data_IF_856869131149
#
_entry.id   IF_856869131149
#
_cell.length_a   1.000
_cell.length_b   1.000
_cell.length_c   1.000
_cell.angle_alpha   90.00
_cell.angle_beta   90.00
_cell.angle_gamma   90.00
#
_symmetry.space_group_name_H-M   'P 1'
#
loop_
_entity.id
_entity.type
_entity.pdbx_description
1 polymer ?
#
# COMPACT_ATOMS: atom_id res chain seq x y z
N UNK A 1 5.57 10.93 -32.56
CA UNK A 1 5.93 11.73 -32.14
C UNK A 1 4.73 11.43 -30.63
N UNK A 2 4.36 10.97 -29.51
CA UNK A 2 3.64 10.38 -28.79
C UNK A 2 3.81 11.56 -27.65
N UNK A 3 2.55 12.51 -27.56
CA UNK A 3 2.16 13.38 -26.51
C UNK A 3 1.73 12.92 -25.27
N UNK A 4 2.18 11.72 -24.28
CA UNK A 4 2.27 11.91 -23.19
C UNK A 4 1.98 13.36 -22.09
N UNK A 5 0.72 13.19 -22.34
CA UNK A 5 -0.15 13.88 -21.28
C UNK A 5 0.02 13.64 -19.61
N UNK A 6 0.46 14.57 -18.94
CA UNK A 6 0.75 14.57 -18.06
C UNK A 6 -0.37 14.95 -17.35
N UNK A 7 -1.60 14.10 -17.05
CA UNK A 7 -2.72 14.24 -16.21
C UNK A 7 -2.16 13.32 -14.79
N UNK A 8 -2.80 13.79 -13.43
CA UNK A 8 -2.59 13.43 -12.55
C UNK A 8 -3.63 12.35 -11.81
N UNK A 9 -3.62 11.55 -10.94
CA UNK A 9 -4.71 10.26 -10.69
C UNK A 9 -6.43 10.94 -10.47
N UNK A 10 -5.67 12.12 -9.57
CA UNK A 10 -7.25 13.23 -9.55
C UNK A 10 -8.02 13.87 -10.46
N UNK A 11 -7.30 14.08 -11.51
CA UNK A 11 -7.44 14.69 -13.02
C UNK A 11 -8.03 13.82 -13.42
N UNK A 12 -7.96 12.68 -13.41
CA UNK A 12 -8.96 11.57 -14.32
C UNK A 12 -10.31 11.45 -13.98
N UNK A 13 -11.52 11.12 -14.64
CA UNK A 13 -12.89 11.14 -14.81
C UNK A 13 -12.97 9.56 -13.90
N UNK A 14 -13.97 9.68 -13.28
CA UNK A 14 -14.78 8.30 -12.29
C UNK A 14 -14.53 7.37 -13.01
N UNK A 15 -15.01 7.15 -14.38
CA UNK A 15 -14.88 5.77 -15.05
C UNK A 15 -13.77 5.71 -15.53
N UNK A 16 -12.51 6.50 -15.73
CA UNK A 16 -11.33 6.26 -16.35
C UNK A 16 -10.25 5.60 -14.70
N UNK A 17 -11.01 6.19 -13.62
CA UNK A 17 -10.10 5.71 -12.58
C UNK A 17 -10.69 4.31 -12.22
N UNK A 18 -12.05 3.99 -12.51
CA UNK A 18 -13.07 2.69 -12.20
C UNK A 18 -12.17 1.84 -13.56
N UNK A 19 -12.13 1.85 -14.40
CA UNK A 19 -11.46 1.37 -15.91
C UNK A 19 -9.98 0.72 -14.91
N UNK A 20 -9.10 1.89 -14.52
CA UNK A 20 -7.71 1.92 -13.97
C UNK A 20 -7.75 0.53 -12.90
N UNK A 21 -8.96 1.30 -12.05
CA UNK A 21 -9.24 0.05 -10.84
C UNK A 21 -9.34 -1.30 -11.07
N UNK A 22 -10.48 -1.99 -12.30
CA UNK A 22 -10.43 -2.88 -12.39
C UNK A 22 -10.11 -3.63 -13.36
N UNK A 23 -8.66 -3.04 -14.04
CA UNK A 23 -8.03 -3.56 -15.03
C UNK A 23 -6.87 -3.99 -13.96
N UNK A 24 -6.13 -3.55 -12.88
CA UNK A 24 -5.38 -3.34 -12.30
C UNK A 24 -5.82 -4.86 -11.34
N UNK A 25 -7.33 -4.44 -10.48
CA UNK A 25 -7.59 -5.71 -10.18
C UNK A 25 -7.74 -6.90 -10.70
N UNK A 26 -7.75 -6.88 -12.17
CA UNK A 26 -7.78 -8.24 -13.19
C UNK A 26 -6.45 -8.58 -13.11
N UNK A 27 -5.12 -7.87 -13.54
CA UNK A 27 -3.72 -7.80 -13.53
C UNK A 27 -2.36 -8.44 -12.33
N UNK A 28 -3.06 -7.98 -11.22
CA UNK A 28 -2.19 -7.62 -10.26
C UNK A 28 -2.85 -8.08 -8.67
N UNK A 29 -3.01 -10.23 -8.74
CA UNK A 29 -3.33 -10.50 -7.58
C UNK A 29 -1.99 -11.86 -7.50
N UNK A 30 -0.56 -11.27 -7.44
CA UNK A 30 0.47 -11.94 -6.45
C UNK A 30 0.68 -11.94 -5.47
N UNK A 31 0.87 -12.89 -4.92
CA UNK A 31 0.99 -12.64 -3.06
C UNK A 31 1.45 -11.71 -2.89
N UNK A 32 1.35 -10.98 -2.02
CA UNK A 32 2.09 -10.43 -0.47
C UNK A 32 3.19 -11.07 -0.23
N UNK A 33 4.38 -10.58 -1.10
CA UNK A 33 5.63 -11.79 -0.47
C UNK A 33 6.02 -10.84 0.25
N UNK A 34 5.34 -10.85 1.52
CA UNK A 34 6.20 -10.63 2.92
C UNK A 34 5.83 -12.13 3.87
N UNK A 35 7.02 -12.84 3.77
CA UNK A 35 7.40 -13.77 5.26
C UNK A 35 6.33 -14.09 6.36
N UNK A 36 5.01 -15.21 5.95
CA UNK A 36 4.99 -15.73 6.78
C UNK A 36 5.25 -17.33 5.98
N UNK A 37 5.84 -18.10 6.88
CA UNK A 37 6.09 -19.35 6.68
C UNK A 37 4.71 -20.23 6.39
N UNK A 38 3.86 -19.86 5.85
CA UNK A 38 2.61 -20.63 6.24
C UNK A 38 2.15 -20.51 4.48
N UNK A 39 1.34 -22.05 4.20
CA UNK A 39 0.77 -22.17 3.05
C UNK A 39 -0.60 -21.78 2.32
N UNK A 40 -0.72 -20.40 2.98
CA UNK A 40 -1.89 -19.85 3.21
C UNK A 40 -1.78 -18.86 1.37
N UNK A 41 -3.25 -19.13 0.73
CA UNK A 41 -3.58 -18.05 0.12
C UNK A 41 -4.40 -16.82 0.35
N UNK A 42 -3.47 -15.73 -0.27
CA UNK A 42 -3.94 -14.11 0.03
C UNK A 42 -4.93 -14.29 -0.79
N UNK A 43 -6.43 -13.74 -0.19
CA UNK A 43 -7.42 -12.72 -0.64
C UNK A 43 -7.78 -11.56 -0.59
N UNK A 44 -7.90 -10.98 -1.43
CA UNK A 44 -8.96 -9.56 -1.31
C UNK A 44 -9.73 -9.41 -0.81
N UNK A 45 -10.06 -8.94 0.82
CA UNK A 45 -10.96 -9.00 1.65
C UNK A 45 -11.85 -7.88 1.70
N UNK A 46 -11.31 -6.72 1.40
CA UNK A 46 -12.20 -5.31 1.05
C UNK A 46 -11.62 -4.27 0.97
N UNK A 47 -12.42 -3.33 0.03
CA UNK A 47 -11.90 -1.91 -0.06
C UNK A 47 -12.23 -0.86 1.58
N UNK A 48 -10.78 0.17 1.77
CA UNK A 48 -10.47 0.54 2.95
C UNK A 48 -10.97 2.03 2.89
N UNK A 49 -10.80 2.38 1.78
CA UNK A 49 -10.60 4.33 1.09
C UNK A 49 -9.83 4.34 0.04
N UNK A 50 -10.09 5.72 -0.66
CA UNK A 50 -9.27 6.22 -0.99
C UNK A 50 -8.69 7.31 -0.98
N UNK A 51 -7.40 7.85 -1.78
CA UNK A 51 -7.25 9.40 -0.82
C UNK A 51 -6.29 10.02 -2.54
N UNK A 52 -5.79 11.29 -2.26
CA UNK A 52 -5.35 11.85 -3.34
C UNK A 52 -3.78 11.00 -4.64
N UNK A 53 -3.57 9.53 -3.61
CA UNK A 53 -2.62 8.95 -3.96
C UNK A 53 -2.66 7.79 -4.52
N UNK A 54 -3.74 7.19 -3.93
CA UNK A 54 -3.91 5.79 -3.76
C UNK A 54 -5.10 5.11 -3.59
N UNK A 55 -5.17 3.91 -3.69
CA UNK A 55 -6.40 2.68 -2.38
C UNK A 55 -5.47 2.23 -1.74
N UNK A 56 -6.38 2.42 -0.63
CA UNK A 56 -5.98 0.91 0.53
C UNK A 56 -7.30 0.20 0.41
N UNK A 57 -6.59 -1.41 0.86
CA UNK A 57 -7.58 -2.18 0.79
C UNK A 57 -7.16 -3.48 1.88
N UNK A 58 -8.02 -4.03 2.44
CA UNK A 58 -7.80 -5.38 3.17
C UNK A 58 -7.42 -5.93 2.34
N UNK A 59 -6.39 -7.21 2.60
CA UNK A 59 -6.42 -8.64 2.68
C UNK A 59 -6.03 -9.55 3.42
N UNK A 60 -6.37 -10.78 3.36
CA UNK A 60 -6.44 -11.85 4.37
C UNK A 60 -5.83 -13.07 3.53
N UNK A 61 -4.77 -13.55 4.58
CA UNK A 61 -4.37 -14.59 4.31
C UNK A 61 -5.22 -16.21 5.04
N UNK A 62 -5.46 -16.73 3.93
CA UNK A 62 -6.21 -17.90 4.73
C UNK A 62 -5.46 -19.45 4.19
N UNK A 63 -5.80 -20.26 5.32
CA UNK A 63 -5.08 -21.93 5.43
C UNK A 63 -5.93 -22.68 4.66
N UNK A 64 -5.11 -23.60 4.63
CA UNK A 64 -6.64 -24.90 4.18
C UNK A 64 -7.60 -25.72 4.40
N UNK A 65 -7.91 -24.68 5.56
CA UNK A 65 -9.41 -25.05 6.17
C UNK A 65 -10.26 -23.95 6.18
N UNK A 66 -9.63 -22.79 4.91
CA UNK A 66 -10.49 -21.47 5.34
C UNK A 66 -10.43 -20.71 5.87
N UNK A 67 -9.62 -20.98 6.98
CA UNK A 67 -9.19 -19.74 8.25
C UNK A 67 -8.46 -18.70 7.93
N UNK A 68 -8.84 -17.78 8.85
CA UNK A 68 -7.94 -16.47 8.03
C UNK A 68 -6.61 -16.52 9.25
N UNK A 69 -5.58 -16.65 8.97
CA UNK A 69 -4.15 -16.98 10.14
C UNK A 69 -3.93 -15.40 9.50
N UNK A 70 -3.88 -14.87 8.73
CA UNK A 70 -3.08 -13.13 8.53
C UNK A 70 -3.90 -12.52 8.03
N UNK A 71 -3.77 -11.66 8.46
CA UNK A 71 -4.33 -10.04 7.69
C UNK A 71 -3.36 -8.69 7.44
N UNK A 72 -3.39 -7.84 6.36
CA UNK A 72 -2.38 -7.14 5.54
C UNK A 72 -3.32 -5.83 4.72
N UNK A 73 -2.98 -4.49 5.23
CA UNK A 73 -3.61 -3.35 4.23
C UNK A 73 -2.72 -2.90 3.42
N UNK A 74 -3.34 -3.18 2.55
CA UNK A 74 -1.90 -2.81 0.65
C UNK A 74 -2.45 -1.28 0.48
N UNK A 75 -1.80 -0.47 1.15
CA UNK A 75 -1.90 0.81 -0.50
C UNK A 75 -1.16 0.70 -1.39
N UNK A 76 -2.15 0.75 -2.12
CA UNK A 76 -1.83 0.97 -3.59
C UNK A 76 -1.78 2.04 -3.94
N UNK A 77 -0.54 2.74 -4.18
CA UNK A 77 -0.19 4.05 -4.70
C UNK A 77 -0.11 4.30 -6.39
N UNK A 78 -0.95 5.09 -6.57
CA UNK A 78 -1.34 5.47 -8.05
C UNK A 78 -0.65 6.86 -8.35
N UNK A 79 0.16 7.60 -7.92
CA UNK A 79 0.15 9.09 -7.80
C UNK A 79 0.50 9.73 -9.10
N UNK A 80 0.19 9.12 -9.99
CA UNK A 80 0.64 9.35 -11.94
C UNK A 80 1.71 9.76 -12.20
N UNK A 81 2.40 9.50 -12.93
CA UNK A 81 4.06 9.49 -14.16
C UNK A 81 4.59 10.69 -12.97
N UNK A 82 4.05 12.09 -12.88
CA UNK A 82 4.36 13.25 -12.43
C UNK A 82 5.40 12.93 -10.76
N UNK A 83 3.91 12.47 -10.27
CA UNK A 83 4.63 12.32 -8.45
C UNK A 83 5.55 11.11 -8.41
N UNK A 84 5.08 9.93 -9.02
CA UNK A 84 6.19 8.40 -9.39
C UNK A 84 7.45 9.03 -9.86
N UNK A 85 8.18 9.80 -10.97
CA UNK A 85 9.27 10.65 -11.11
C UNK A 85 9.55 11.37 -10.24
N UNK A 86 9.12 11.53 -8.81
CA UNK A 86 9.67 12.55 -8.08
C UNK A 86 10.36 12.15 -7.11
N UNK A 87 11.66 12.90 -6.94
CA UNK A 87 13.02 12.21 -6.67
C UNK A 87 12.80 12.10 -5.13
N UNK A 88 11.80 13.14 -4.91
CA UNK A 88 11.43 13.41 -3.16
C UNK A 88 10.85 11.88 -2.51
N UNK A 89 10.05 11.49 -3.38
CA UNK A 89 9.05 10.02 -2.87
C UNK A 89 9.71 8.41 -2.92
N UNK A 90 11.11 8.89 -3.00
CA UNK A 90 12.11 7.61 -3.06
C UNK A 90 13.30 8.35 -1.99
N UNK A 91 13.96 6.72 -1.77
CA UNK A 91 14.93 6.80 -0.85
C UNK A 91 16.12 6.97 -1.85
N UNK A 92 17.10 8.10 -1.44
CA UNK A 92 18.06 9.01 -1.97
C UNK A 92 18.09 8.95 -3.45
N UNK A 93 16.66 9.82 -3.69
CA UNK A 93 16.25 10.02 -5.12
C UNK A 93 16.57 8.66 -6.15
N UNK A 94 16.26 7.54 -5.41
CA UNK A 94 16.45 6.45 -6.67
C UNK A 94 14.76 6.07 -7.04
N UNK A 95 14.30 7.05 -8.04
CA UNK A 95 13.31 6.35 -8.43
C UNK A 95 13.20 5.02 -8.95
N UNK A 96 12.00 4.38 -8.66
CA UNK A 96 11.79 2.86 -8.54
C UNK A 96 11.98 1.83 -7.32
N UNK A 97 13.01 2.58 -6.33
CA UNK A 97 13.74 2.31 -5.62
C UNK A 97 12.77 1.69 -4.53
N UNK A 98 13.18 2.29 -3.47
CA UNK A 98 12.53 1.91 -1.80
C UNK A 98 11.39 3.15 -1.93
N UNK A 99 10.24 3.00 -1.45
CA UNK A 99 9.14 4.25 -0.84
C UNK A 99 10.21 4.63 0.00
N UNK A 100 9.66 6.03 0.29
CA UNK A 100 10.32 6.72 1.44
C UNK A 100 9.21 6.50 2.21
N UNK A 101 8.03 6.25 1.87
CA UNK A 101 6.99 6.17 3.02
C UNK A 101 7.28 5.28 3.90
N UNK A 102 7.37 3.88 3.28
CA UNK A 102 7.68 2.63 4.15
C UNK A 102 9.06 2.81 4.57
N UNK A 103 10.15 3.65 3.99
CA UNK A 103 11.53 3.57 4.74
C UNK A 103 11.49 4.37 5.82
N UNK A 104 10.77 5.62 6.13
CA UNK A 104 10.79 6.30 7.06
C UNK A 104 9.70 5.57 8.32
N UNK A 105 9.13 4.96 7.94
CA UNK A 105 7.87 4.50 8.95
C UNK A 105 9.09 3.23 9.25
N UNK A 106 10.18 2.69 8.60
CA UNK A 106 10.97 0.90 8.89
C UNK A 106 12.06 1.42 9.95
N UNK A 107 12.19 2.95 9.42
CA UNK A 107 13.15 3.53 10.31
C UNK A 107 13.06 4.21 11.31
N UNK A 108 11.69 4.57 11.88
CA UNK A 108 10.98 4.91 13.03
C UNK A 108 10.39 3.42 13.85
N UNK A 109 10.48 2.54 13.17
CA UNK A 109 10.05 1.01 13.89
C UNK A 109 11.28 0.96 14.01
N UNK A 110 12.60 0.62 13.83
CA UNK A 110 13.75 0.52 14.17
C UNK A 110 14.52 1.31 15.23
N UNK A 111 14.44 2.14 14.96
CA UNK A 111 14.94 3.47 16.40
C UNK A 111 13.68 2.44 17.55
N UNK A 112 12.59 2.81 17.69
CA UNK A 112 11.59 2.92 19.08
C UNK A 112 12.25 0.65 19.42
N UNK A 113 12.18 0.06 18.60
CA UNK A 113 12.63 -1.26 19.03
C UNK A 113 14.22 -1.29 19.76
N UNK A 114 14.93 -0.43 19.29
CA UNK A 114 16.51 -0.56 19.67
C UNK A 114 16.49 -0.37 20.88
N UNK A 115 15.80 0.82 21.39
CA UNK A 115 15.60 1.79 22.73
C UNK A 115 14.39 0.92 24.22
N UNK A 116 13.91 0.06 22.89
CA UNK A 116 12.65 -0.61 24.26
C UNK A 116 11.68 0.60 24.29
N UNK A 117 11.14 1.22 23.28
CA UNK A 117 10.03 1.90 23.39
C UNK A 117 8.91 1.70 23.84
N UNK A 118 7.96 1.56 23.77
CA UNK A 118 6.71 1.03 24.04
C UNK A 118 5.56 1.94 23.09
N UNK A 119 6.17 3.39 22.85
CA UNK A 119 5.69 4.08 21.65
C UNK A 119 5.40 3.17 20.77
N UNK A 120 6.38 2.18 20.22
CA UNK A 120 6.04 0.97 19.08
C UNK A 120 4.70 0.58 18.93
N UNK A 121 3.80 0.24 20.02
CA UNK A 121 2.39 0.06 20.08
C UNK A 121 1.38 0.74 19.01
N UNK A 122 1.91 2.20 19.07
CA UNK A 122 1.16 2.96 18.80
C UNK A 122 1.10 3.38 17.38
N UNK A 123 1.82 2.55 16.81
CA UNK A 123 2.60 2.67 15.38
C UNK A 123 1.64 1.49 14.57
N UNK A 124 1.01 2.08 13.42
CA UNK A 124 0.81 0.77 12.41
C UNK A 124 1.89 -0.30 12.05
N UNK A 125 2.44 -1.18 12.17
CA UNK A 125 3.26 -2.02 11.83
C UNK A 125 3.25 -1.84 10.56
N UNK A 126 4.46 -1.47 10.01
CA UNK A 126 5.08 -1.33 8.58
C UNK A 126 5.80 -3.19 8.28
N UNK A 127 5.11 -3.55 7.22
CA UNK A 127 4.88 -5.05 7.11
C UNK A 127 5.88 -4.96 5.66
N UNK A 128 6.07 -4.07 5.01
CA UNK A 128 7.02 -4.02 3.41
C UNK A 128 6.60 -2.95 2.72
N UNK A 129 7.16 -3.55 1.24
CA UNK A 129 6.89 -2.38 0.34
C UNK A 129 6.84 -3.84 -0.81
N UNK A 130 6.31 -3.28 -2.27
CA UNK A 130 6.26 -4.28 -3.61
C UNK A 130 5.47 -3.69 -4.78
N UNK A 131 5.29 -4.24 -5.79
CA UNK A 131 4.77 -4.07 -7.01
C UNK A 131 5.26 -3.13 -7.35
N UNK A 132 6.44 -2.40 -7.18
CA UNK A 132 6.78 -1.19 -8.47
C UNK A 132 6.81 -1.26 -9.56
N UNK A 133 5.83 -0.25 -10.46
CA UNK A 133 5.77 -0.74 -11.70
C UNK A 133 6.04 0.91 -12.24
N UNK A 134 7.40 1.38 -12.53
CA UNK A 134 7.64 2.33 -13.49
C UNK A 134 6.78 2.39 -15.08
N UNK A 135 6.19 1.06 -15.33
CA UNK A 135 5.26 1.48 -16.70
C UNK A 135 3.90 1.77 -16.27
N UNK A 136 3.83 1.54 -14.92
CA UNK A 136 2.30 1.82 -14.62
C UNK A 136 2.36 2.94 -13.56
N UNK A 137 3.45 3.88 -13.39
CA UNK A 137 3.89 4.70 -12.01
C UNK A 137 2.93 4.27 -11.03
N UNK A 138 3.07 2.84 -10.32
CA UNK A 138 2.37 2.70 -9.67
C UNK A 138 3.54 1.98 -8.04
N UNK A 139 3.54 1.48 -6.96
CA UNK A 139 4.20 0.33 -5.82
C UNK A 139 2.81 0.67 -4.92
N UNK A 140 2.97 -0.84 -4.18
CA UNK A 140 2.17 -1.04 -3.10
C UNK A 140 3.08 -0.85 -1.77
N UNK A 141 2.15 -0.43 -0.51
CA UNK A 141 3.11 -0.73 0.88
C UNK A 141 2.08 -1.83 1.24
N UNK A 142 2.27 -2.17 2.35
CA UNK A 142 2.17 -3.10 3.09
C UNK A 142 2.32 -2.70 4.80
N UNK A 143 1.06 -2.94 4.93
CA UNK A 143 0.67 -2.21 6.36
C UNK A 143 -0.08 -3.29 7.24
N UNK A 144 -0.01 -3.28 9.06
CA UNK A 144 -1.04 -3.88 9.97
C UNK A 144 -1.95 -3.85 9.36
N UNK A 145 -3.05 -3.99 9.30
CA UNK A 145 -4.44 -4.13 9.90
C UNK A 145 -4.97 -3.58 10.95
N UNK A 146 -5.64 -2.50 11.11
CA UNK A 146 -6.40 -1.83 11.90
C UNK A 146 -7.45 -2.46 12.07
N UNK A 147 -8.05 -2.74 13.31
CA UNK A 147 -9.44 -3.37 12.93
C UNK A 147 -10.50 -2.85 13.43
N UNK A 148 -10.16 -1.60 14.14
CA UNK A 148 -11.15 -0.30 14.80
C UNK A 148 -11.08 0.81 14.08
N UNK A 149 -10.86 0.78 13.06
CA UNK A 149 -10.82 2.04 11.94
C UNK A 149 -10.02 3.51 12.22
N UNK A 150 -10.24 3.95 12.23
CA UNK A 150 -10.18 5.51 12.58
C UNK A 150 -10.48 6.12 13.28
N UNK A 151 -9.62 7.23 14.51
CA UNK A 151 -10.35 7.97 15.73
C UNK A 151 -11.90 8.57 14.91
N UNK A 152 -11.79 8.83 13.82
CA UNK A 152 -12.66 9.74 13.24
C UNK A 152 -14.29 9.09 13.54
N UNK A 153 -14.02 7.87 12.95
CA UNK A 153 -15.48 7.01 13.06
C UNK A 153 -15.55 6.75 14.03
N UNK A 154 -14.99 6.32 15.22
CA UNK A 154 -15.01 5.84 16.38
C UNK A 154 -15.31 7.24 17.79
N UNK A 155 -15.69 8.27 17.22
CA UNK A 155 -16.00 9.42 17.88
C UNK A 155 -17.30 10.35 17.58
N UNK A 156 -17.97 9.64 16.60
CA UNK A 156 -18.83 10.45 16.29
C UNK A 156 -19.05 11.98 16.17
N UNK A 157 -18.21 12.12 15.44
CA UNK A 157 -18.30 13.56 14.63
C UNK A 157 -18.73 14.25 13.57
#
# INVERSE_FOLDING_TARGET
MVRIVRQRYGDLSVQEKNRILANHARKQYRNPTHTSSGTGKWLPAGHLGQGGEGVAAAWVCVNALGRIVDRVVIKQVMPGQAQFNSPQNWVDGNVGGIPREFHNADLLRGELEAIGDEAIRYMAYPRGYGQVSKKCFTYWLYSEYCSYGDLRTLIDL
#
